data_IF_560472391669
#
_entry.id   IF_560472391669
#
_cell.length_a   1.000
_cell.length_b   1.000
_cell.length_c   1.000
_cell.angle_alpha   90.00
_cell.angle_beta   90.00
_cell.angle_gamma   90.00
#
_symmetry.space_group_name_H-M   'P 1'
#
loop_
_entity.id
_entity.type
_entity.pdbx_description
1 polymer ?
#
# COMPACT_ATOMS: atom_id res chain seq x y z
N UNK A 1 59.18 -1.75 -16.09
CA UNK A 1 57.33 -2.82 -16.49
C UNK A 1 57.54 -3.10 -14.69
N UNK A 2 57.60 -2.10 -13.58
CA UNK A 2 56.61 -2.66 -12.28
C UNK A 2 56.09 -1.76 -11.72
N UNK A 3 55.30 -0.77 -12.23
CA UNK A 3 54.74 0.17 -11.80
C UNK A 3 53.16 0.54 -11.71
N UNK A 4 52.83 -0.15 -12.95
CA UNK A 4 51.51 0.35 -13.20
C UNK A 4 50.71 -1.01 -12.39
N UNK A 5 51.20 -2.12 -11.64
CA UNK A 5 50.54 -3.37 -10.58
C UNK A 5 49.86 -2.79 -9.32
N UNK A 6 50.65 -1.53 -8.91
CA UNK A 6 50.04 -1.29 -7.44
C UNK A 6 49.22 -0.29 -7.44
N UNK A 7 48.93 0.67 -8.83
CA UNK A 7 47.63 1.22 -8.41
C UNK A 7 46.46 0.85 -9.02
N UNK A 8 45.90 -0.24 -9.96
CA UNK A 8 45.08 -0.69 -10.01
C UNK A 8 44.67 -2.07 -9.41
N UNK A 9 45.43 -2.32 -7.82
CA UNK A 9 45.00 -3.22 -6.65
C UNK A 9 44.32 -2.52 -6.02
N UNK A 10 45.01 -0.73 -5.96
CA UNK A 10 44.17 0.09 -4.62
C UNK A 10 42.87 0.69 -5.24
N UNK A 11 42.40 0.37 -6.43
CA UNK A 11 41.37 1.29 -6.91
C UNK A 11 40.16 0.10 -6.86
N UNK A 12 40.73 -1.32 -7.07
CA UNK A 12 39.65 -2.37 -7.01
C UNK A 12 39.57 -3.25 -5.65
N UNK A 13 40.62 -2.55 -4.75
CA UNK A 13 39.79 -2.62 -3.06
C UNK A 13 39.09 -1.46 -2.81
N UNK A 14 39.26 -0.56 -3.26
CA UNK A 14 38.28 0.70 -3.08
C UNK A 14 36.91 0.74 -3.92
N UNK A 15 36.33 -0.36 -4.55
CA UNK A 15 35.55 -0.55 -5.49
C UNK A 15 35.18 -1.60 -4.70
N UNK A 16 36.02 -2.84 -4.06
CA UNK A 16 35.56 -3.92 -3.23
C UNK A 16 34.95 -3.24 -1.60
N UNK A 17 35.24 -1.96 -1.04
CA UNK A 17 34.96 -1.68 0.22
C UNK A 17 33.39 -0.81 0.06
N UNK A 18 33.11 -0.67 -0.96
CA UNK A 18 31.80 0.34 -1.01
C UNK A 18 30.55 -0.98 -1.17
N UNK A 19 30.81 -2.07 -0.99
CA UNK A 19 29.87 -3.10 -1.09
C UNK A 19 29.99 -3.75 0.50
N UNK A 20 29.65 -2.66 1.35
CA UNK A 20 29.94 -3.60 2.97
C UNK A 20 27.82 -3.00 2.87
N UNK A 21 27.15 -4.23 2.47
CA UNK A 21 25.88 -4.73 3.21
C UNK A 21 26.01 -4.37 5.04
N UNK A 22 25.40 -3.24 5.28
CA UNK A 22 24.67 -3.45 6.85
C UNK A 22 24.68 -4.24 7.31
N UNK A 23 25.13 -4.99 7.56
CA UNK A 23 24.66 -6.24 8.88
C UNK A 23 24.14 -5.74 10.19
N UNK A 24 23.03 -5.02 9.64
CA UNK A 24 22.32 -3.91 10.95
C UNK A 24 21.39 -5.41 11.34
N UNK A 25 21.92 -6.08 12.54
CA UNK A 25 21.58 -6.89 13.25
C UNK A 25 20.16 -6.31 14.41
N UNK A 26 18.99 -7.23 13.90
CA UNK A 26 17.71 -6.57 14.48
C UNK A 26 17.46 -7.08 15.81
N UNK A 27 16.97 -6.07 16.87
CA UNK A 27 16.81 -6.55 18.20
C UNK A 27 15.10 -7.09 18.40
N UNK A 28 15.42 -8.11 18.92
CA UNK A 28 13.97 -8.53 19.05
C UNK A 28 13.56 -8.45 20.67
N UNK A 29 11.77 -7.76 20.35
CA UNK A 29 11.30 -7.55 21.78
C UNK A 29 9.80 -8.28 21.55
N UNK A 30 9.16 -8.89 22.70
CA UNK A 30 7.69 -9.51 22.67
C UNK A 30 7.13 -8.24 23.23
N UNK A 31 5.80 -8.19 22.45
CA UNK A 31 4.40 -7.54 22.20
C UNK A 31 4.65 -6.33 21.63
N UNK A 32 4.04 -5.15 21.70
CA UNK A 32 3.51 -3.86 21.27
C UNK A 32 4.89 -2.77 21.55
N UNK A 33 5.29 -2.10 20.38
CA UNK A 33 6.12 -0.88 20.98
C UNK A 33 5.39 0.04 22.04
N UNK A 34 6.31 0.18 22.88
CA UNK A 34 5.83 0.75 24.16
C UNK A 34 5.54 2.49 23.76
N UNK A 35 6.41 3.41 22.84
CA UNK A 35 6.58 4.67 22.65
C UNK A 35 5.81 4.45 21.48
N UNK A 36 4.83 5.80 21.18
CA UNK A 36 4.10 6.14 19.94
C UNK A 36 4.83 6.42 18.89
N UNK A 37 5.09 6.36 17.97
CA UNK A 37 5.59 6.54 16.87
C UNK A 37 4.51 6.97 15.54
N UNK A 38 5.18 8.00 14.74
CA UNK A 38 4.66 8.07 13.34
C UNK A 38 3.92 7.07 12.40
N UNK A 39 5.27 6.26 12.48
CA UNK A 39 5.35 4.56 11.73
C UNK A 39 3.95 4.11 12.05
N UNK A 40 4.19 3.76 13.55
CA UNK A 40 2.99 2.91 14.34
C UNK A 40 2.16 3.60 14.03
N UNK A 41 1.35 4.88 14.18
CA UNK A 41 0.23 5.13 13.74
C UNK A 41 -0.10 5.15 12.46
N UNK A 42 0.65 5.24 11.35
CA UNK A 42 0.38 5.03 10.24
C UNK A 42 0.23 3.40 9.43
N UNK A 43 0.48 2.24 10.42
CA UNK A 43 0.19 0.81 10.37
C UNK A 43 -1.38 0.84 10.73
N UNK A 44 -1.35 1.44 12.14
CA UNK A 44 -3.20 1.37 12.83
C UNK A 44 -3.77 1.74 11.74
N UNK A 45 -3.31 3.21 11.54
CA UNK A 45 -4.21 3.59 10.19
C UNK A 45 -5.19 2.03 9.11
N UNK A 46 -3.74 1.47 8.98
CA UNK A 46 -3.92 0.73 8.07
C UNK A 46 -4.77 -0.43 8.55
N UNK A 47 -4.29 -1.01 9.75
CA UNK A 47 -5.19 -1.64 9.76
C UNK A 47 -6.61 -1.08 10.40
N UNK A 48 -7.60 -0.08 9.77
CA UNK A 48 -8.91 -0.19 10.57
C UNK A 48 -9.21 0.41 9.08
N UNK A 49 -8.40 0.41 7.77
CA UNK A 49 -9.89 0.57 6.49
C UNK A 49 -9.54 -0.26 6.41
N UNK A 50 -10.92 -0.86 5.21
CA UNK A 50 -11.49 -1.79 4.93
C UNK A 50 -10.60 -2.13 3.42
N UNK A 51 -10.26 -3.33 3.05
CA UNK A 51 -9.44 -3.12 1.92
C UNK A 51 -10.10 -2.31 0.29
N UNK A 52 -11.32 -1.47 0.37
CA UNK A 52 -11.80 -1.28 -0.13
C UNK A 52 -11.87 0.67 -0.07
N UNK A 53 -11.46 0.64 1.25
CA UNK A 53 -11.19 2.09 1.46
C UNK A 53 -10.55 2.57 0.85
N UNK A 54 -10.33 3.91 0.67
CA UNK A 54 -9.11 4.81 -0.17
C UNK A 54 -8.91 6.17 0.48
N UNK A 55 -7.58 6.12 1.11
CA UNK A 55 -6.82 7.07 1.91
C UNK A 55 -7.45 8.16 0.56
N UNK A 56 -8.23 9.55 0.83
CA UNK A 56 -7.85 10.83 0.28
C UNK A 56 -6.65 11.65 0.56
N UNK A 57 -7.15 12.23 1.90
CA UNK A 57 -5.86 13.49 2.42
C UNK A 57 -5.83 13.13 3.57
N UNK A 58 -4.60 14.09 4.13
CA UNK A 58 -4.66 14.10 5.53
C UNK A 58 -4.35 15.50 5.55
N UNK A 59 -5.71 16.22 6.27
CA UNK A 59 -5.70 17.61 6.44
C UNK A 59 -5.74 17.90 7.54
N UNK A 60 -4.31 18.92 8.22
CA UNK A 60 -4.78 19.46 9.66
C UNK A 60 -4.66 18.51 10.94
N UNK A 61 -4.30 17.05 10.47
CA UNK A 61 -4.48 15.79 11.52
C UNK A 61 -5.57 14.89 11.33
N UNK A 62 -6.55 15.72 10.10
CA UNK A 62 -7.48 14.68 9.99
C UNK A 62 -7.14 13.44 8.88
N UNK A 63 -7.66 12.48 8.74
CA UNK A 63 -7.30 11.62 8.03
C UNK A 63 -8.72 11.47 7.07
N UNK A 64 -8.57 11.54 5.50
CA UNK A 64 -10.24 11.60 5.06
C UNK A 64 -10.13 10.43 4.35
N UNK A 65 -11.13 9.67 3.85
CA UNK A 65 -11.37 8.37 3.51
C UNK A 65 -12.34 8.89 2.46
N UNK A 66 -12.32 7.87 1.54
CA UNK A 66 -13.61 7.05 0.52
C UNK A 66 -13.89 5.85 1.60
N UNK A 67 -15.23 5.81 1.27
CA UNK A 67 -15.76 4.36 2.08
C UNK A 67 -15.63 3.46 0.54
N UNK A 68 -15.50 2.16 1.01
CA UNK A 68 -14.85 1.18 0.02
C UNK A 68 -16.93 0.81 -0.43
N UNK A 69 -17.51 0.56 -1.64
CA UNK A 69 -18.30 -0.20 -1.90
C UNK A 69 -18.30 -1.64 -2.52
N UNK A 70 -18.94 -2.46 -1.64
CA UNK A 70 -18.93 -3.75 -1.94
C UNK A 70 -20.15 -4.64 -2.54
N UNK A 71 -21.14 -3.28 -3.17
CA UNK A 71 -22.71 -4.22 -3.04
C UNK A 71 -22.50 -2.97 -4.07
N UNK A 72 -22.89 -3.86 -5.41
CA UNK A 72 -23.72 -3.39 -6.39
C UNK A 72 -25.05 -2.44 -6.41
N UNK A 73 -26.02 -2.30 -5.12
CA UNK A 73 -26.87 -1.38 -4.79
C UNK A 73 -26.59 -0.34 -4.27
N UNK A 74 -25.67 0.06 -3.65
CA UNK A 74 -25.06 1.51 -3.30
C UNK A 74 -24.39 2.05 -4.25
N UNK A 75 -25.56 3.67 -4.65
CA UNK A 75 -25.23 3.91 -5.89
C UNK A 75 -24.43 5.40 -5.72
N UNK A 76 -23.86 5.62 -4.59
CA UNK A 76 -23.52 6.88 -4.05
C UNK A 76 -22.08 6.55 -3.68
N UNK A 77 -21.37 7.40 -3.23
CA UNK A 77 -20.12 7.73 -2.81
C UNK A 77 -20.21 8.00 -1.28
N UNK A 78 -19.44 7.36 -0.06
CA UNK A 78 -19.73 8.24 0.96
C UNK A 78 -18.30 8.19 1.48
N UNK A 79 -18.26 9.35 2.73
CA UNK A 79 -16.78 9.44 3.39
C UNK A 79 -16.85 9.79 4.26
N UNK A 80 -15.97 9.30 5.37
CA UNK A 80 -15.65 9.43 6.41
C UNK A 80 -14.17 9.93 7.22
N UNK A 81 -14.14 10.61 8.47
CA UNK A 81 -13.00 11.10 8.72
C UNK A 81 -12.36 10.71 10.28
N UNK A 82 -11.53 10.12 10.64
CA UNK A 82 -10.88 10.63 11.86
C UNK A 82 -9.96 11.35 12.19
N UNK A 83 -9.45 12.43 13.40
CA UNK A 83 -8.29 12.36 14.00
C UNK A 83 -7.22 11.43 14.29
N UNK A 84 -5.98 11.03 14.43
CA UNK A 84 -5.08 10.93 15.25
C UNK A 84 -4.97 10.35 16.76
N UNK A 85 -5.89 11.18 17.28
CA UNK A 85 -6.50 11.22 18.89
C UNK A 85 -6.92 10.13 18.74
N UNK A 86 -8.42 10.40 18.17
CA UNK A 86 -9.37 8.66 17.94
C UNK A 86 -8.90 7.90 17.45
N UNK A 87 -7.54 7.49 16.51
CA UNK A 87 -7.49 6.33 16.29
C UNK A 87 -6.85 5.65 17.22
N UNK A 88 -5.61 6.80 17.81
CA UNK A 88 -4.98 6.32 19.21
C UNK A 88 -5.84 6.09 19.76
N UNK A 89 -6.57 6.89 20.76
CA UNK A 89 -8.35 6.55 21.57
C UNK A 89 -8.47 4.93 21.43
N UNK A 90 -9.12 4.91 20.28
CA UNK A 90 -9.69 3.44 19.55
C UNK A 90 -8.76 2.45 20.23
N UNK A 91 -7.30 2.36 19.55
CA UNK A 91 -6.31 1.43 19.85
C UNK A 91 -5.94 1.00 21.34
N UNK A 92 -6.14 2.35 22.42
CA UNK A 92 -6.06 2.23 23.50
C UNK A 92 -5.89 0.97 24.49
N UNK A 93 -7.06 -0.05 24.27
CA UNK A 93 -7.35 -1.24 24.35
C UNK A 93 -6.15 -2.24 24.33
N UNK A 94 -6.11 -2.43 23.32
CA UNK A 94 -4.73 -3.48 22.32
C UNK A 94 -3.35 -3.02 22.75
N UNK A 95 -2.88 -1.87 23.50
CA UNK A 95 -1.72 -1.59 24.09
C UNK A 95 -1.94 -2.16 26.10
N UNK A 96 -2.85 -2.51 25.82
CA UNK A 96 -3.08 -3.01 27.85
C UNK A 96 -3.65 -4.34 27.67
N UNK A 97 -3.77 -4.71 26.51
CA UNK A 97 -4.10 -6.30 27.06
C UNK A 97 -2.98 -7.17 26.75
N UNK A 98 -2.64 -9.04 26.94
CA UNK A 98 -2.09 -9.42 26.83
C UNK A 98 -2.62 -10.94 25.70
N UNK A 99 -3.55 -10.59 24.82
CA UNK A 99 -3.92 -11.26 23.61
C UNK A 99 -4.68 -10.22 22.84
N UNK A 100 -3.44 -10.18 22.01
CA UNK A 100 -3.53 -8.67 21.12
C UNK A 100 -4.50 -9.10 19.60
N UNK A 101 -4.61 -10.76 18.83
CA UNK A 101 -5.53 -11.14 18.03
C UNK A 101 -7.14 -11.15 18.93
N UNK A 102 -7.15 -11.41 19.81
CA UNK A 102 -8.61 -11.08 19.96
C UNK A 102 -9.05 -9.92 20.09
N UNK A 103 -8.32 -9.10 21.44
CA UNK A 103 -8.65 -7.79 21.17
C UNK A 103 -8.86 -7.02 20.23
N UNK A 104 -7.56 -7.32 19.00
CA UNK A 104 -7.51 -6.38 17.67
C UNK A 104 -8.96 -7.01 17.32
N UNK A 105 -9.47 -8.10 17.40
CA UNK A 105 -10.82 -8.86 16.54
C UNK A 105 -11.89 -7.91 17.07
N UNK A 106 -11.61 -8.15 18.51
CA UNK A 106 -13.53 -7.22 18.91
C UNK A 106 -12.65 -5.97 18.59
N UNK A 107 -12.30 -5.19 18.77
CA UNK A 107 -12.32 -3.78 18.38
C UNK A 107 -12.73 -3.38 16.65
N UNK A 108 -11.76 -4.76 15.82
CA UNK A 108 -12.72 -4.79 14.12
C UNK A 108 -14.01 -4.86 14.05
N UNK A 109 -14.59 -5.30 15.26
CA UNK A 109 -16.49 -5.86 14.96
C UNK A 109 -16.98 -5.23 16.18
N UNK A 110 -16.62 -3.90 16.59
CA UNK A 110 -17.16 -2.94 17.82
C UNK A 110 -17.97 -2.40 17.18
N UNK A 111 -18.78 -1.73 17.88
CA UNK A 111 -20.03 -0.57 17.32
C UNK A 111 -18.51 0.43 17.34
N UNK A 112 -17.67 0.90 18.17
CA UNK A 112 -16.73 1.93 18.28
C UNK A 112 -16.20 2.15 17.13
N UNK A 113 -16.04 1.23 16.08
CA UNK A 113 -15.42 1.06 15.01
C UNK A 113 -16.35 1.88 13.99
N UNK A 114 -17.35 1.78 14.14
CA UNK A 114 -18.23 2.64 13.49
C UNK A 114 -18.81 4.11 14.02
N UNK A 115 -18.28 4.37 15.02
CA UNK A 115 -18.51 5.68 15.72
C UNK A 115 -16.89 6.17 15.01
N UNK A 116 -16.27 5.55 15.21
CA UNK A 116 -14.80 6.27 14.49
C UNK A 116 -15.16 6.40 12.89
N UNK A 117 -15.59 5.52 12.53
CA UNK A 117 -16.04 6.04 10.83
C UNK A 117 -17.34 6.69 10.42
N UNK A 118 -17.69 7.87 11.30
CA UNK A 118 -18.82 8.27 11.00
C UNK A 118 -18.83 9.29 9.79
N UNK A 119 -20.29 9.40 8.94
CA UNK A 119 -19.87 10.04 7.78
C UNK A 119 -19.56 11.37 8.00
N UNK A 120 -18.92 11.59 7.02
CA UNK A 120 -18.19 13.28 6.91
C UNK A 120 -19.64 13.89 5.83
N UNK A 121 -20.26 14.26 6.97
CA UNK A 121 -21.66 15.02 6.40
C UNK A 121 -21.23 16.55 5.48
N UNK A 122 -20.64 17.22 5.66
CA UNK A 122 -19.67 18.68 5.17
C UNK A 122 -18.39 17.96 3.93
N UNK A 123 -19.07 17.52 2.93
CA UNK A 123 -17.72 17.50 1.69
C UNK A 123 -16.78 18.22 1.10
N UNK A 124 -18.25 19.72 1.44
CA UNK A 124 -18.01 20.83 0.57
C UNK A 124 -16.54 20.98 1.12
N UNK A 125 -16.48 21.01 2.70
CA UNK A 125 -14.99 21.69 3.00
C UNK A 125 -14.04 21.38 3.25
N UNK A 126 -13.86 20.20 2.18
CA UNK A 126 -12.92 19.63 1.93
C UNK A 126 -12.67 19.34 0.53
N UNK A 127 -13.80 20.41 -0.36
CA UNK A 127 -13.36 19.70 -2.08
C UNK A 127 -13.98 18.77 -2.46
N UNK A 128 -14.40 17.49 -1.69
CA UNK A 128 -15.12 16.22 -1.86
C UNK A 128 -16.44 16.33 -3.33
N UNK A 129 -15.98 15.76 -4.37
CA UNK A 129 -16.96 15.42 -4.98
C UNK A 129 -18.05 14.46 -4.64
N UNK A 130 -19.51 14.78 -5.07
CA UNK A 130 -20.39 14.33 -4.72
C UNK A 130 -20.45 13.13 -5.67
N UNK A 131 -20.42 12.14 -5.79
CA UNK A 131 -20.52 11.57 -7.25
C UNK A 131 -22.15 10.20 -6.69
N UNK A 132 -22.94 10.28 -7.67
CA UNK A 132 -23.98 9.29 -8.25
C UNK A 132 -23.74 8.55 -9.48
N UNK A 133 -23.98 7.12 -9.08
CA UNK A 133 -24.05 6.44 -10.55
C UNK A 133 -25.88 5.87 -10.34
N UNK A 134 -26.57 6.24 -11.58
CA UNK A 134 -27.54 5.90 -11.87
C UNK A 134 -27.81 5.09 -12.79
N UNK A 135 -28.95 4.11 -13.72
CA UNK A 135 -29.10 3.31 -14.48
C UNK A 135 -28.66 3.65 -15.54
N UNK A 136 -28.80 2.78 -16.60
CA UNK A 136 -27.68 3.33 -18.27
C UNK A 136 -26.41 3.95 -17.89
N UNK A 137 -25.54 3.64 -16.81
CA UNK A 137 -24.37 4.14 -16.59
C UNK A 137 -24.42 5.80 -16.61
N UNK A 138 -25.14 5.98 -16.19
CA UNK A 138 -25.33 7.21 -16.05
C UNK A 138 -24.59 8.14 -15.06
N UNK A 139 -23.46 8.77 -14.47
CA UNK A 139 -22.52 9.06 -13.65
C UNK A 139 -22.70 10.75 -13.55
N UNK A 140 -23.37 10.60 -12.53
CA UNK A 140 -23.95 12.26 -12.30
C UNK A 140 -22.59 12.94 -11.01
N UNK A 141 -22.10 13.85 -11.30
CA UNK A 141 -20.71 14.44 -10.25
C UNK A 141 -21.34 15.63 -10.14
N UNK A 142 -20.84 16.17 -9.03
CA UNK A 142 -20.90 17.63 -8.48
C UNK A 142 -19.67 17.64 -7.58
N UNK A 143 -19.09 19.06 -8.05
CA UNK A 143 -17.81 19.06 -7.87
C UNK A 143 -17.75 20.92 -7.00
N UNK A 144 -16.76 21.30 -6.37
CA UNK A 144 -16.81 22.80 -5.87
C UNK A 144 -16.97 24.02 -7.37
N UNK A 145 -16.92 23.40 -8.27
CA UNK A 145 -16.66 24.02 -9.71
C UNK A 145 -17.68 23.69 -10.20
N UNK A 146 -17.92 22.47 -10.51
CA UNK A 146 -19.31 22.43 -11.54
C UNK A 146 -20.06 20.40 -11.02
N UNK A 147 -21.20 21.06 -11.72
CA UNK A 147 -21.86 19.65 -11.80
C UNK A 147 -22.24 19.06 -13.31
N UNK A 148 -21.95 17.72 -13.50
CA UNK A 148 -22.16 17.34 -14.53
C UNK A 148 -23.06 16.03 -14.24
N UNK A 149 -23.39 15.25 -15.68
CA UNK A 149 -23.87 14.16 -16.10
C UNK A 149 -23.09 13.27 -16.74
N UNK A 150 -22.52 12.23 -16.97
CA UNK A 150 -21.38 11.54 -17.78
C UNK A 150 -22.73 10.33 -18.66
N UNK A 151 -22.57 10.38 -19.68
CA UNK A 151 -23.04 8.87 -20.07
C UNK A 151 -21.87 8.20 -20.53
N UNK A 152 -21.88 7.04 -19.67
CA UNK A 152 -20.34 6.15 -19.98
C UNK A 152 -21.16 5.03 -20.95
N UNK A 153 -22.39 4.89 -21.41
CA UNK A 153 -22.63 3.50 -22.20
C UNK A 153 -22.02 3.13 -23.48
N UNK A 154 -21.69 4.21 -24.41
CA UNK A 154 -20.82 3.56 -25.49
C UNK A 154 -19.31 3.89 -24.97
N UNK A 155 -19.08 4.86 -24.09
CA UNK A 155 -17.18 3.91 -23.62
C UNK A 155 -17.27 2.82 -22.64
N UNK A 156 -18.03 2.33 -22.41
CA UNK A 156 -17.96 0.86 -21.15
C UNK A 156 -18.22 0.05 -22.52
N UNK A 157 -19.02 0.08 -23.65
CA UNK A 157 -18.95 -1.10 -24.58
C UNK A 157 -17.74 -2.02 -25.02
N UNK A 158 -16.63 -0.43 -25.22
CA UNK A 158 -14.85 -0.95 -25.38
C UNK A 158 -14.68 -1.75 -24.64
N UNK A 159 -14.94 -1.55 -23.25
CA UNK A 159 -14.65 -2.05 -22.54
C UNK A 159 -15.34 -3.44 -22.20
N UNK A 160 -16.04 -3.83 -22.82
CA UNK A 160 -17.21 -5.02 -23.07
C UNK A 160 -18.35 -5.07 -21.81
N UNK A 161 -18.31 -3.85 -21.09
CA UNK A 161 -19.24 -3.62 -20.02
C UNK A 161 -20.55 -3.23 -20.47
N UNK A 162 -21.88 -3.83 -20.59
CA UNK A 162 -23.52 -3.98 -20.97
C UNK A 162 -23.93 -2.39 -20.61
N UNK A 163 -24.63 -2.14 -20.65
CA UNK A 163 -25.34 -0.63 -20.24
C UNK A 163 -26.66 -1.25 -19.24
N UNK A 164 -26.81 -2.46 -19.11
CA UNK A 164 -27.68 -2.61 -17.38
C UNK A 164 -26.58 -3.73 -16.83
N UNK A 165 -25.31 -3.39 -16.85
CA UNK A 165 -24.35 -4.01 -15.92
C UNK A 165 -24.57 -3.07 -14.85
N UNK A 166 -24.72 -3.69 -13.35
CA UNK A 166 -24.53 -2.93 -12.47
C UNK A 166 -23.03 -2.44 -12.19
N UNK A 167 -22.61 -1.44 -11.85
CA UNK A 167 -21.56 -0.78 -11.84
C UNK A 167 -21.40 -0.86 -9.99
N UNK A 168 -20.32 -1.21 -9.84
CA UNK A 168 -19.59 -0.61 -8.31
C UNK A 168 -18.26 0.29 -8.53
N UNK A 169 -18.93 1.84 -8.03
CA UNK A 169 -18.22 2.76 -8.13
C UNK A 169 -17.65 2.75 -6.90
N UNK A 170 -15.85 2.93 -6.88
CA UNK A 170 -15.32 3.47 -5.79
C UNK A 170 -14.45 4.74 -6.29
N UNK A 171 -14.33 5.97 -5.45
CA UNK A 171 -13.05 6.53 -5.42
C UNK A 171 -11.38 6.15 -5.05
N UNK A 172 -10.88 6.23 -5.88
CA UNK A 172 -9.28 5.67 -5.40
C UNK A 172 -8.57 7.24 -5.35
N UNK A 173 -8.61 7.98 -5.66
CA UNK A 173 -8.05 9.30 -5.33
C UNK A 173 -8.64 10.71 -6.32
N UNK A 174 -8.28 11.82 -5.24
CA UNK A 174 -9.07 13.17 -5.59
C UNK A 174 -7.82 14.02 -5.04
N UNK A 175 -7.70 15.03 -6.42
CA UNK A 175 -6.76 16.28 -6.10
C UNK A 175 -7.50 17.32 -6.32
N UNK A 176 -6.58 18.44 -6.17
CA UNK A 176 -6.87 19.65 -6.89
C UNK A 176 -7.91 19.65 -7.92
N UNK A 177 -6.86 19.35 -9.12
CA UNK A 177 -7.50 19.42 -10.52
C UNK A 177 -8.31 18.05 -10.98
N UNK A 178 -7.52 16.70 -10.30
CA UNK A 178 -8.68 15.76 -10.81
C UNK A 178 -9.26 14.54 -9.81
N UNK A 179 -9.98 13.94 -10.08
CA UNK A 179 -10.52 12.44 -9.70
C UNK A 179 -10.49 11.39 -10.46
N UNK A 180 -10.00 9.82 -9.34
CA UNK A 180 -9.94 8.99 -9.89
C UNK A 180 -10.85 8.08 -9.34
N UNK A 181 -11.82 6.97 -10.37
CA UNK A 181 -12.42 6.19 -9.77
C UNK A 181 -12.44 4.76 -10.24
N UNK A 182 -12.88 4.22 -9.80
CA UNK A 182 -13.05 2.85 -10.41
C UNK A 182 -14.47 2.28 -10.91
N UNK A 183 -14.35 1.72 -11.76
CA UNK A 183 -15.88 0.98 -12.29
C UNK A 183 -15.92 -0.18 -12.53
N UNK A 184 -16.00 -0.87 -11.40
CA UNK A 184 -15.86 -2.45 -11.15
C UNK A 184 -17.33 -3.26 -11.68
N UNK A 185 -17.52 -4.57 -11.77
CA UNK A 185 -18.35 -5.06 -12.33
C UNK A 185 -18.54 -6.87 -11.49
N UNK A 186 -19.22 -7.33 -10.66
CA UNK A 186 -19.21 -8.69 -10.43
C UNK A 186 -18.68 -9.72 -11.33
N UNK A 187 -18.75 -9.40 -12.45
CA UNK A 187 -18.80 -10.60 -13.49
C UNK A 187 -17.21 -10.17 -14.11
N UNK A 188 -16.51 -9.29 -13.74
CA UNK A 188 -15.17 -9.47 -13.98
C UNK A 188 -14.16 -9.24 -13.20
N UNK A 189 -13.72 -10.77 -12.53
CA UNK A 189 -13.13 -10.78 -11.30
C UNK A 189 -11.37 -10.54 -11.77
N UNK A 190 -11.06 -9.30 -11.19
CA UNK A 190 -9.84 -8.89 -11.46
C UNK A 190 -9.20 -8.04 -12.78
N UNK A 191 -10.17 -7.47 -13.39
CA UNK A 191 -10.51 -6.19 -14.35
C UNK A 191 -10.87 -5.14 -13.69
N UNK A 192 -10.33 -4.19 -13.51
CA UNK A 192 -10.71 -2.93 -13.14
C UNK A 192 -11.05 -1.80 -14.19
N UNK A 193 -11.79 -1.36 -14.50
CA UNK A 193 -12.09 0.34 -15.26
C UNK A 193 -11.83 0.82 -14.70
N UNK A 194 -10.50 2.00 -14.92
CA UNK A 194 -10.72 3.17 -14.47
C UNK A 194 -11.07 4.30 -14.99
N UNK A 195 -11.63 5.44 -14.28
CA UNK A 195 -12.52 6.67 -14.86
C UNK A 195 -11.23 7.76 -14.43
N UNK A 196 -10.71 7.96 -15.11
CA UNK A 196 -9.87 10.10 -15.06
C UNK A 196 -11.31 10.98 -15.46
N UNK A 197 -11.06 12.15 -14.77
CA UNK A 197 -11.76 13.07 -14.66
C UNK A 197 -11.53 14.40 -14.38
N UNK A 198 -11.44 15.64 -14.71
CA UNK A 198 -11.18 16.76 -14.17
C UNK A 198 -11.95 17.33 -13.44
N UNK A 199 -11.89 17.68 -12.27
CA UNK A 199 -12.79 18.78 -11.23
C UNK A 199 -13.26 19.81 -11.64
N UNK A 200 -13.49 20.36 -13.44
CA UNK A 200 -14.07 21.18 -13.55
C UNK A 200 -15.06 20.76 -14.68
N UNK A 201 -15.26 19.32 -14.35
CA UNK A 201 -16.01 18.20 -15.50
C UNK A 201 -15.71 18.26 -16.92
N UNK A 202 -15.25 18.99 -17.48
CA UNK A 202 -15.05 19.44 -18.70
C UNK A 202 -14.37 17.79 -19.58
N UNK A 203 -13.74 16.66 -19.36
CA UNK A 203 -13.45 16.05 -19.65
C UNK A 203 -12.98 14.59 -18.75
N UNK A 204 -13.32 13.73 -19.63
CA UNK A 204 -12.73 12.66 -18.77
C UNK A 204 -12.19 11.44 -19.69
N UNK A 205 -11.42 10.29 -19.47
CA UNK A 205 -10.77 9.07 -19.85
C UNK A 205 -10.56 8.15 -19.26
N UNK A 206 -11.33 6.79 -19.34
CA UNK A 206 -11.28 5.65 -19.49
C UNK A 206 -10.64 4.71 -20.01
N UNK A 207 -9.60 3.54 -19.27
CA UNK A 207 -8.77 2.73 -19.40
C UNK A 207 -8.68 1.23 -18.64
N UNK A 208 -8.56 0.74 -18.95
CA UNK A 208 -8.05 -0.91 -18.23
C UNK A 208 -6.57 -1.23 -18.25
N UNK A 209 -6.22 -0.43 -17.65
CA UNK A 209 -4.60 -0.29 -17.44
C UNK A 209 -3.71 -1.15 -17.66
N UNK A 210 -4.44 -2.32 -16.43
CA UNK A 210 -3.41 -3.57 -16.39
C UNK A 210 -3.68 -4.29 -17.55
N UNK A 211 -4.89 -4.08 -18.41
CA UNK A 211 -5.28 -5.20 -19.75
C UNK A 211 -4.40 -4.43 -20.84
N UNK A 212 -4.18 -3.19 -20.76
CA UNK A 212 -3.45 -2.20 -21.81
C UNK A 212 -1.68 -2.33 -22.13
N UNK A 213 -1.26 -2.14 -22.98
CA UNK A 213 -0.08 -1.58 -22.78
C UNK A 213 0.67 -0.03 -22.15
N UNK A 214 1.46 -0.36 -20.36
CA UNK A 214 1.32 0.68 -19.63
C UNK A 214 2.12 1.95 -20.24
N UNK A 215 3.32 1.83 -21.07
CA UNK A 215 3.65 2.81 -21.96
C UNK A 215 3.23 3.57 -22.67
N UNK A 216 1.77 3.09 -23.42
CA UNK A 216 1.15 3.42 -24.11
C UNK A 216 0.19 4.25 -23.74
N UNK A 217 -0.53 4.14 -22.58
CA UNK A 217 -1.31 4.29 -21.83
C UNK A 217 -1.15 5.74 -20.76
N UNK A 218 -0.02 5.39 -20.51
CA UNK A 218 0.59 6.80 -19.85
C UNK A 218 1.12 8.16 -21.15
N UNK A 219 1.10 7.83 -22.01
CA UNK A 219 1.87 8.92 -22.89
C UNK A 219 0.48 9.49 -23.89
N UNK A 220 -0.45 8.31 -23.84
CA UNK A 220 -1.67 8.80 -24.83
C UNK A 220 -2.67 9.58 -24.43
N UNK A 221 -2.84 8.97 -22.64
CA UNK A 221 -4.17 9.30 -21.99
C UNK A 221 -3.48 9.75 -20.59
N UNK A 222 -2.55 9.39 -19.73
CA UNK A 222 -2.44 9.79 -18.37
C UNK A 222 -2.00 10.62 -17.66
N UNK A 223 -1.05 11.87 -18.84
CA UNK A 223 -0.20 12.79 -18.56
C UNK A 223 -1.14 13.95 -17.85
N UNK A 224 -2.23 13.95 -18.09
CA UNK A 224 -2.63 15.21 -17.43
C UNK A 224 -3.44 14.86 -16.38
N UNK A 225 -3.05 13.81 -15.50
CA UNK A 225 -4.14 13.06 -14.46
C UNK A 225 -2.65 13.03 -13.25
N UNK A 226 -1.29 13.29 -13.93
CA UNK A 226 -0.23 12.79 -12.91
C UNK A 226 -0.18 13.07 -10.67
N UNK A 227 -1.28 14.28 -11.18
CA UNK A 227 -1.37 14.84 -9.88
C UNK A 227 -2.04 13.88 -8.92
N UNK A 228 -2.65 12.83 -9.23
CA UNK A 228 -4.17 12.16 -8.77
C UNK A 228 -2.27 11.02 -8.20
N UNK A 229 -1.31 10.70 -8.50
CA UNK A 229 -0.77 9.57 -8.05
C UNK A 229 0.46 10.03 -7.22
N UNK A 230 0.82 9.26 -5.84
CA UNK A 230 2.08 9.39 -5.14
C UNK A 230 3.76 9.71 -5.90
N UNK A 231 4.06 10.59 -5.32
CA UNK A 231 5.27 11.09 -5.87
C UNK A 231 6.58 11.17 -5.52
N UNK A 232 7.83 10.90 -5.63
CA UNK A 232 9.20 10.84 -5.24
C UNK A 232 9.75 11.95 -6.21
N UNK A 233 10.01 13.11 -6.43
CA UNK A 233 10.82 14.17 -7.30
C UNK A 233 10.09 13.55 -8.62
N UNK A 234 10.46 13.01 -9.60
CA UNK A 234 9.57 13.75 -10.84
C UNK A 234 9.43 11.84 -11.31
N UNK A 235 9.40 11.14 -10.48
CA UNK A 235 8.75 9.68 -10.36
C UNK A 235 7.35 10.12 -9.63
N UNK A 236 6.26 8.90 -10.09
CA UNK A 236 4.99 8.92 -9.62
C UNK A 236 4.68 7.55 -10.04
N UNK A 237 4.06 6.49 -9.34
CA UNK A 237 3.29 5.62 -8.74
C UNK A 237 2.22 5.15 -9.02
N UNK A 238 1.94 4.78 -10.59
CA UNK A 238 0.81 4.62 -11.31
C UNK A 238 -0.03 3.32 -10.90
N UNK A 239 -1.05 3.57 -10.22
CA UNK A 239 -2.03 2.24 -10.23
C UNK A 239 -1.39 1.00 -9.36
N UNK A 240 -0.24 1.12 -8.92
CA UNK A 240 0.18 -0.01 -8.17
C UNK A 240 1.11 -1.02 -8.77
N UNK A 241 1.46 -0.64 -10.23
CA UNK A 241 2.20 -1.21 -10.55
C UNK A 241 3.33 -1.34 -11.56
N UNK A 242 3.59 0.22 -11.52
CA UNK A 242 4.33 0.72 -12.55
C UNK A 242 4.48 2.23 -12.22
N UNK A 243 5.93 2.72 -12.34
CA UNK A 243 6.73 3.93 -11.84
C UNK A 243 6.54 4.67 -13.43
N UNK A 244 6.23 6.18 -13.20
CA UNK A 244 6.26 6.68 -14.33
C UNK A 244 7.35 8.01 -13.64
N UNK A 245 8.46 8.12 -15.13
CA UNK A 245 9.01 9.59 -14.91
C UNK A 245 8.18 10.79 -15.73
N UNK A 246 7.42 11.31 -14.90
CA UNK A 246 6.80 12.38 -15.39
C UNK A 246 7.55 13.56 -16.47
N UNK A 247 8.92 13.93 -16.33
CA UNK A 247 9.80 14.61 -17.13
C UNK A 247 9.71 14.01 -18.54
N UNK A 248 9.96 12.99 -18.62
CA UNK A 248 10.03 11.80 -19.81
C UNK A 248 8.72 11.03 -20.28
N UNK A 249 8.06 10.89 -19.70
CA UNK A 249 7.06 9.81 -19.78
C UNK A 249 7.24 8.68 -20.18
N UNK A 250 8.52 7.82 -20.04
CA UNK A 250 8.51 6.70 -19.43
C UNK A 250 8.04 5.65 -18.20
N UNK A 251 7.86 4.25 -18.73
CA UNK A 251 7.27 3.81 -17.89
C UNK A 251 7.66 2.48 -17.28
N UNK A 252 8.05 2.25 -16.29
CA UNK A 252 8.70 1.10 -15.77
C UNK A 252 8.05 0.33 -14.94
N UNK A 253 7.52 -0.83 -15.36
CA UNK A 253 6.62 -1.81 -14.52
C UNK A 253 7.37 -2.59 -13.95
N UNK A 254 6.80 -3.17 -12.11
CA UNK A 254 7.23 -2.75 -11.53
C UNK A 254 7.83 -4.76 -11.65
N UNK A 255 8.60 -5.23 -11.19
CA UNK A 255 9.16 -6.81 -11.29
C UNK A 255 7.97 -7.50 -10.50
N UNK A 256 7.44 -8.65 -10.80
CA UNK A 256 6.65 -9.76 -10.24
C UNK A 256 6.70 -10.15 -8.76
N UNK A 257 7.81 -9.88 -8.32
CA UNK A 257 8.42 -10.08 -6.94
C UNK A 257 8.27 -9.14 -5.78
N UNK A 258 8.15 -7.91 -6.74
CA UNK A 258 8.48 -6.58 -6.12
C UNK A 258 7.37 -6.13 -5.47
N UNK A 259 7.11 -5.24 -4.29
CA UNK A 259 6.11 -4.62 -3.80
C UNK A 259 6.05 -3.52 -3.66
N UNK A 260 4.57 -2.59 -4.08
CA UNK A 260 4.89 -1.43 -3.87
C UNK A 260 4.28 -1.22 -2.12
N UNK A 261 4.61 -0.14 -1.77
CA UNK A 261 4.61 0.93 -0.27
C UNK A 261 3.15 1.10 -0.25
N UNK A 262 2.22 1.22 1.11
CA UNK A 262 1.58 1.65 0.85
C UNK A 262 1.18 3.26 0.87
N UNK A 263 1.90 4.21 0.84
CA UNK A 263 2.16 5.05 0.26
C UNK A 263 2.30 5.62 -0.97
N UNK A 264 2.77 4.43 -1.92
CA UNK A 264 3.38 4.32 -3.48
C UNK A 264 4.67 4.91 -3.84
N UNK A 265 5.39 5.33 -2.17
CA UNK A 265 6.94 5.98 -2.65
C UNK A 265 8.03 5.36 -2.46
N UNK A 266 7.76 4.11 -1.98
CA UNK A 266 8.83 2.60 -1.91
C UNK A 266 8.69 1.37 -2.83
N UNK A 267 9.63 0.56 -2.82
CA UNK A 267 9.79 -0.82 -3.67
C UNK A 267 10.14 -1.37 -2.13
N UNK A 268 9.36 -2.50 -2.10
CA UNK A 268 10.44 -3.69 -1.33
C UNK A 268 10.51 -4.86 -2.38
N UNK A 269 12.22 -4.96 -2.24
CA UNK A 269 13.05 -6.03 -3.36
C UNK A 269 12.47 -7.40 -2.90
N UNK A 270 11.93 -8.23 -3.87
CA UNK A 270 11.95 -9.84 -3.19
C UNK A 270 10.53 -9.67 -2.40
N UNK A 271 9.51 -8.66 -2.72
CA UNK A 271 8.55 -8.94 -1.29
C UNK A 271 7.07 -9.55 -1.58
N UNK A 272 6.92 -9.92 -2.98
CA UNK A 272 5.96 -10.82 -3.19
C UNK A 272 6.17 -12.65 -3.05
N UNK A 273 5.79 -12.33 -1.60
CA UNK A 273 5.88 -14.10 -1.89
C UNK A 273 5.18 -15.10 -2.94
N UNK A 274 4.61 -15.18 -3.85
CA UNK A 274 3.60 -16.06 -4.24
C UNK A 274 3.43 -17.32 -3.86
N UNK A 275 4.10 -18.12 -3.48
CA UNK A 275 4.07 -19.63 -3.21
C UNK A 275 4.94 -19.61 -1.46
N UNK A 276 3.92 -20.18 -0.68
CA UNK A 276 4.38 -21.20 0.42
C UNK A 276 5.76 -21.79 -0.01
N UNK A 277 7.19 -21.78 0.77
CA UNK A 277 8.43 -22.45 0.06
C UNK A 277 8.28 -23.56 1.53
N UNK A 278 8.80 -24.84 1.06
CA UNK A 278 9.13 -25.56 2.09
C UNK A 278 10.41 -25.40 2.92
N UNK A 279 10.97 -24.52 2.37
CA UNK A 279 12.65 -23.87 3.44
C UNK A 279 12.78 -22.06 3.16
N UNK A 280 12.08 -21.08 3.47
CA UNK A 280 12.61 -19.91 3.31
C UNK A 280 13.70 -19.44 4.15
N UNK A 281 14.81 -19.42 3.41
CA UNK A 281 16.44 -18.78 3.62
C UNK A 281 15.87 -17.30 4.71
N UNK A 282 16.97 -17.20 5.67
CA UNK A 282 17.04 -16.20 6.37
C UNK A 282 17.87 -15.60 5.36
N UNK A 283 17.52 -13.99 5.34
CA UNK A 283 18.09 -13.17 4.17
C UNK A 283 17.94 -11.81 4.72
N UNK A 284 19.10 -10.52 3.69
CA UNK A 284 18.74 -9.07 3.90
C UNK A 284 17.42 -8.56 2.93
N UNK A 285 16.79 -8.00 3.55
CA UNK A 285 15.39 -7.08 3.27
C UNK A 285 15.80 -6.03 2.48
N UNK A 286 15.23 -5.61 1.42
CA UNK A 286 15.96 -4.17 0.68
C UNK A 286 14.54 -3.29 0.71
N UNK A 287 14.87 -1.84 0.72
CA UNK A 287 13.62 -1.13 0.37
C UNK A 287 14.42 -0.26 -0.77
N UNK A 288 13.70 0.20 -1.55
CA UNK A 288 14.00 1.41 -2.19
C UNK A 288 13.26 2.38 -2.45
N UNK A 289 13.78 4.20 -2.82
CA UNK A 289 12.44 4.77 -3.27
C UNK A 289 12.28 4.36 -4.70
N UNK A 290 10.82 4.87 -5.24
CA UNK A 290 10.43 4.89 -6.16
C UNK A 290 11.40 5.04 -7.48
N UNK A 291 11.87 6.27 -7.38
CA UNK A 291 13.47 6.81 -8.02
C UNK A 291 14.38 6.01 -8.23
N UNK A 292 15.13 5.56 -7.03
CA UNK A 292 16.36 4.64 -7.61
C UNK A 292 15.69 3.22 -8.28
N UNK A 293 14.59 2.67 -7.60
CA UNK A 293 14.14 1.50 -8.50
C UNK A 293 14.04 1.83 -9.71
N UNK A 294 13.21 2.86 -10.22
CA UNK A 294 13.40 3.18 -11.79
C UNK A 294 14.59 3.56 -12.41
N UNK A 295 15.46 3.98 -11.48
CA UNK A 295 17.06 4.46 -12.38
C UNK A 295 17.83 2.77 -12.31
N UNK A 296 17.45 2.12 -11.97
CA UNK A 296 18.39 1.00 -11.73
C UNK A 296 19.18 1.22 -10.71
N UNK A 297 19.29 2.25 -9.43
CA UNK A 297 20.72 2.07 -8.76
C UNK A 297 20.18 1.48 -7.44
N UNK A 298 21.86 0.49 -7.44
CA UNK A 298 22.17 -0.11 -5.98
C UNK A 298 22.08 0.91 -4.79
N UNK A 299 21.58 1.93 -4.56
CA UNK A 299 21.06 2.79 -3.38
C UNK A 299 20.14 2.21 -2.63
N UNK A 300 19.91 1.64 -1.60
CA UNK A 300 18.83 1.29 -0.68
C UNK A 300 18.20 2.53 0.39
N UNK A 301 16.98 2.63 0.85
CA UNK A 301 17.28 3.42 1.91
C UNK A 301 16.78 2.78 3.08
N UNK A 302 16.73 1.79 3.08
CA UNK A 302 16.64 0.62 3.89
C UNK A 302 17.35 -0.92 3.48
N UNK A 303 18.08 -1.85 4.17
CA UNK A 303 19.05 -2.69 4.29
C UNK A 303 19.10 -3.45 5.83
N UNK A 304 18.02 -4.23 5.75
CA UNK A 304 18.19 -5.11 7.49
C UNK A 304 18.11 -6.51 6.94
N UNK A 305 18.91 -7.65 7.96
CA UNK A 305 18.41 -8.70 8.44
C UNK A 305 17.66 -9.41 9.17
N UNK A 306 16.53 -10.34 8.53
CA UNK A 306 15.74 -11.22 8.91
C UNK A 306 15.91 -12.51 9.00
N UNK A 307 16.49 -12.88 10.89
CA UNK A 307 16.77 -13.89 10.97
C UNK A 307 15.44 -14.80 12.00
N UNK A 308 14.74 -16.00 11.05
CA UNK A 308 13.16 -16.47 11.30
C UNK A 308 13.85 -17.71 12.19
N UNK A 309 14.63 -18.14 12.00
CA UNK A 309 15.14 -19.13 13.18
C UNK A 309 15.59 -18.23 14.68
N UNK A 310 15.80 -17.25 14.47
CA UNK A 310 16.22 -16.33 15.80
C UNK A 310 14.51 -16.09 16.44
N UNK A 311 13.51 -15.49 15.59
CA UNK A 311 12.33 -15.38 16.43
C UNK A 311 11.58 -16.60 16.54
N UNK A 312 11.57 -17.78 16.16
CA UNK A 312 11.06 -18.99 16.65
C UNK A 312 11.98 -19.52 17.75
N UNK A 313 13.01 -19.58 17.77
CA UNK A 313 13.78 -19.14 19.56
C UNK A 313 13.51 -18.30 20.41
N UNK A 314 12.81 -17.33 19.97
CA UNK A 314 12.25 -15.96 20.99
C UNK A 314 10.94 -16.07 21.71
N UNK A 315 9.78 -16.74 20.34
CA UNK A 315 8.46 -17.34 20.80
C UNK A 315 8.44 -18.46 21.55
N UNK A 316 9.73 -19.47 21.63
CA UNK A 316 9.36 -20.89 22.18
C UNK A 316 8.57 -22.03 21.11
N UNK A 317 8.79 -21.77 19.62
CA UNK A 317 8.29 -22.51 19.20
C UNK A 317 8.94 -24.19 18.94
N UNK A 318 8.43 -24.92 18.48
CA UNK A 318 9.00 -26.33 18.67
C UNK A 318 9.70 -26.42 17.15
N UNK A 319 9.82 -25.39 16.10
CA UNK A 319 10.67 -25.96 14.75
C UNK A 319 10.81 -24.38 14.20
N UNK A 320 12.17 -24.24 13.70
CA UNK A 320 12.29 -23.13 13.03
C UNK A 320 12.10 -23.13 11.04
N UNK A 321 11.05 -24.02 10.91
CA UNK A 321 11.23 -23.90 9.94
C UNK A 321 9.89 -22.93 9.10
N UNK A 322 10.06 -21.54 8.62
CA UNK A 322 9.18 -21.01 8.43
C UNK A 322 8.61 -21.57 6.86
N UNK A 323 7.47 -21.55 6.70
CA UNK A 323 6.32 -21.88 5.26
C UNK A 323 6.22 -20.10 4.39
N UNK A 324 6.11 -19.72 5.39
CA UNK A 324 5.21 -17.74 4.64
C UNK A 324 5.80 -17.10 5.59
N UNK A 325 5.89 -15.81 4.30
CA UNK A 325 6.23 -14.64 5.35
C UNK A 325 5.84 -13.95 4.33
N UNK A 326 4.43 -13.24 4.74
CA UNK A 326 4.05 -12.30 3.79
C UNK A 326 4.09 -10.40 4.54
N UNK A 327 4.43 -9.94 3.62
CA UNK A 327 4.52 -8.47 3.93
C UNK A 327 2.99 -7.93 4.18
N UNK A 328 2.62 -7.63 4.84
CA UNK A 328 1.16 -6.92 5.14
C UNK A 328 1.18 -5.38 5.21
N UNK A 329 2.45 -5.10 5.58
CA UNK A 329 2.33 -3.36 5.66
C UNK A 329 3.85 -3.39 5.38
N UNK A 330 3.89 -1.86 4.55
CA UNK A 330 4.89 -1.54 4.47
C UNK A 330 5.32 -0.03 4.57
N UNK A 331 5.95 0.82 4.76
CA UNK A 331 6.65 2.20 4.59
C UNK A 331 8.10 2.19 4.70
N UNK A 332 8.74 3.51 4.25
CA UNK A 332 10.18 3.10 4.65
C UNK A 332 10.32 3.30 6.17
N UNK A 333 9.29 3.56 6.83
CA UNK A 333 10.32 3.65 8.13
C UNK A 333 9.58 2.42 9.23
N UNK A 334 8.65 1.55 8.38
CA UNK A 334 7.70 0.53 9.16
C UNK A 334 7.97 -1.14 7.94
N UNK A 335 8.10 -2.02 8.71
CA UNK A 335 7.43 -3.65 7.92
C UNK A 335 6.68 -4.19 8.84
N UNK A 336 5.86 -4.58 8.63
CA UNK A 336 5.18 -5.93 9.27
C UNK A 336 4.97 -7.01 8.54
N UNK A 337 5.06 -8.08 8.95
CA UNK A 337 5.32 -9.52 8.55
C UNK A 337 4.16 -9.98 9.20
N UNK A 338 3.31 -11.10 8.41
CA UNK A 338 2.61 -12.04 8.98
C UNK A 338 3.81 -13.19 8.72
N UNK A 339 3.98 -14.11 10.18
CA UNK A 339 5.12 -15.33 9.78
C UNK A 339 4.44 -16.52 10.27
N UNK A 340 4.46 -17.73 9.35
CA UNK A 340 3.63 -19.10 9.23
C UNK A 340 4.58 -20.03 9.32
N UNK A 341 4.98 -20.59 10.97
CA UNK A 341 5.80 -21.66 10.92
C UNK A 341 5.23 -23.65 10.18
N UNK A 342 6.27 -24.49 10.26
CA UNK A 342 5.68 -25.12 9.99
C UNK A 342 5.61 -26.56 11.35
N UNK A 343 4.90 -26.87 11.48
CA UNK A 343 4.58 -28.02 12.74
C UNK A 343 5.63 -28.85 12.01
N UNK A 344 6.02 -29.74 13.08
CA UNK A 344 7.54 -30.46 13.28
C UNK A 344 6.87 -31.68 12.28
N UNK A 345 5.64 -32.17 12.74
CA UNK A 345 5.18 -33.87 11.82
C UNK A 345 4.20 -33.31 10.99
N UNK A 346 3.02 -32.54 10.96
CA UNK A 346 2.03 -32.08 9.76
C UNK A 346 1.33 -30.65 10.27
N UNK A 347 1.07 -30.03 9.98
CA UNK A 347 0.10 -28.80 9.97
C UNK A 347 0.72 -27.67 10.77
N UNK A 348 0.52 -26.26 11.35
CA UNK A 348 1.20 -25.39 11.85
C UNK A 348 1.73 -25.18 12.84
N UNK A 349 3.13 -24.99 13.01
CA UNK A 349 4.10 -25.35 14.06
C UNK A 349 4.30 -23.81 15.14
N UNK A 350 3.61 -22.74 14.60
CA UNK A 350 3.08 -21.13 15.19
C UNK A 350 3.01 -20.59 14.31
N UNK A 351 2.43 -19.11 14.31
CA UNK A 351 2.34 -18.00 13.81
C UNK A 351 2.71 -16.75 14.58
N UNK A 352 3.07 -15.59 13.55
CA UNK A 352 2.96 -14.40 14.57
C UNK A 352 3.09 -13.68 13.66
N UNK A 353 2.96 -11.82 14.49
CA UNK A 353 3.02 -10.63 13.62
C UNK A 353 4.75 -10.09 14.06
N UNK A 354 5.47 -9.63 13.20
CA UNK A 354 7.06 -9.26 13.41
C UNK A 354 7.09 -7.64 12.73
N UNK A 355 6.77 -6.46 13.63
CA UNK A 355 6.91 -5.17 13.80
C UNK A 355 7.98 -4.63 13.32
N UNK A 356 8.55 -4.46 12.53
CA UNK A 356 10.48 -3.80 12.25
C UNK A 356 10.18 -2.65 11.99
N UNK A 357 10.83 -2.24 13.16
CA UNK A 357 10.39 -0.30 13.14
C UNK A 357 12.16 0.16 12.73
N UNK A 358 12.02 0.59 11.81
CA UNK A 358 12.85 1.13 11.29
C UNK A 358 13.75 2.72 11.14
N UNK A 359 12.99 2.92 11.85
CA UNK A 359 13.01 4.36 12.25
C UNK A 359 14.44 5.43 13.12
N UNK A 360 15.24 4.11 13.75
CA UNK A 360 16.55 4.00 13.95
C UNK A 360 17.37 3.24 13.62
N UNK A 361 18.14 3.81 12.25
CA UNK A 361 18.95 3.19 11.08
C UNK A 361 19.88 2.46 11.38
N UNK A 362 20.26 2.55 12.91
CA UNK A 362 21.74 1.90 13.65
C UNK A 362 21.17 0.49 13.97
N UNK A 363 20.34 0.47 14.68
CA UNK A 363 19.83 -1.05 15.07
C UNK A 363 17.84 -0.75 15.15
N UNK A 364 17.16 -1.58 13.81
CA UNK A 364 16.47 -1.84 14.11
C UNK A 364 15.62 -2.45 14.84
N UNK A 365 14.34 -2.36 15.81
CA UNK A 365 13.60 -3.07 16.84
C UNK A 365 12.43 -3.94 15.90
N UNK A 366 12.49 -4.78 16.42
CA UNK A 366 11.38 -6.02 15.33
C UNK A 366 10.40 -6.46 16.94
N UNK A 367 9.67 -5.95 16.69
CA UNK A 367 8.12 -6.09 17.55
C UNK A 367 7.60 -7.47 17.49
N UNK A 368 7.65 -8.97 18.26
CA UNK A 368 7.05 -10.07 18.46
C UNK A 368 5.69 -9.94 19.03
N UNK A 369 4.37 -9.82 17.59
CA UNK A 369 3.37 -10.01 18.83
C UNK A 369 2.34 -10.82 18.01
N UNK A 370 0.86 -11.63 18.10
CA UNK A 370 0.53 -12.35 17.43
C UNK A 370 -0.69 -11.48 17.05
N UNK A 371 -1.22 -10.66 16.46
CA UNK A 371 -2.63 -9.85 16.34
C UNK A 371 -3.47 -10.54 15.15
N UNK A 372 -3.40 -11.91 14.76
CA UNK A 372 -4.08 -12.70 14.04
C UNK A 372 -4.16 -12.01 12.73
N UNK A 373 -3.28 -11.23 11.84
CA UNK A 373 -3.61 -10.79 10.39
C UNK A 373 -3.46 -12.10 9.67
N UNK A 374 -3.06 -12.97 10.09
CA UNK A 374 -3.54 -14.34 9.08
C UNK A 374 -4.73 -14.21 8.20
#
# INVERSE_FOLDING_TARGET
MYLYGKTTLFLLLILLLGGCGSNTSITYVHGLPQSESPALTEFLEHLITSFDDSKLYNKDGQFIFSKGNLVERQNSVHYYHYTENQLLTFYDPLFKTNNYSLKLNELRNSDDLLELRQPLENTEAYSLPRIKINTNNQLKIETSYNQATFDLSKVLEDYKIANDTQLIVNIIAVSEENILLTLNTSLTSGISTYLFIDQRLSDYTVTQFHQEDPQQVIQEKLTPYYDLFPTVNEYRSVLGSTIVNTETNEAFPLQEEDLLSVDGKYVYLGGEMKKPSEDLEDGTQRIQTIENYAKGNEVYEEDFHIDYGQISDQLDFDTKNIITADIVYFNADYVVLDLLYAGRFVGHGGSTNVLIDLQKEENPTAYLVDLGLQ
#
